data_IF_296859274640
#
_entry.id   IF_296859274640
#
_cell.length_a   1.000
_cell.length_b   1.000
_cell.length_c   1.000
_cell.angle_alpha   90.00
_cell.angle_beta   90.00
_cell.angle_gamma   90.00
#
_symmetry.space_group_name_H-M   'P 1'
#
loop_
_entity.id
_entity.type
_entity.pdbx_description
1 polymer ?
#
# COMPACT_ATOMS: atom_id res chain seq x y z
N UNK A 1 -1.58 25.55 -18.24
CA UNK A 1 -1.09 26.17 -16.76
C UNK A 1 -0.57 25.62 -16.24
N UNK A 2 1.08 26.11 -15.55
CA UNK A 2 1.63 25.95 -14.82
C UNK A 2 1.60 25.88 -13.13
N UNK A 3 1.30 25.01 -12.43
CA UNK A 3 0.64 24.84 -11.04
C UNK A 3 1.63 25.17 -10.40
N UNK A 4 1.40 26.51 -10.01
CA UNK A 4 2.51 26.88 -8.78
C UNK A 4 2.67 25.86 -7.44
N UNK A 5 3.85 25.58 -6.78
CA UNK A 5 3.83 25.21 -5.79
C UNK A 5 4.06 26.43 -4.48
N UNK A 6 3.35 26.48 -3.56
CA UNK A 6 3.53 27.28 -2.45
C UNK A 6 4.22 26.69 -1.43
N UNK A 7 5.65 26.90 -0.70
CA UNK A 7 5.66 26.13 0.70
C UNK A 7 4.65 27.28 1.72
N UNK A 8 5.09 26.31 2.65
CA UNK A 8 4.37 26.39 4.02
C UNK A 8 4.92 27.84 4.63
N UNK A 9 4.25 28.13 5.27
CA UNK A 9 4.84 29.80 6.49
C UNK A 9 5.41 29.17 7.57
N UNK A 10 6.79 30.47 7.22
CA UNK A 10 7.62 30.17 8.28
C UNK A 10 7.28 29.92 9.97
N UNK A 11 7.61 28.65 10.18
CA UNK A 11 7.02 28.55 11.91
C UNK A 11 5.91 27.30 11.47
N UNK A 12 5.48 27.10 10.18
CA UNK A 12 4.77 25.79 10.27
C UNK A 12 4.88 24.87 10.82
N UNK A 13 4.19 24.11 11.96
CA UNK A 13 4.35 22.70 12.36
C UNK A 13 3.33 22.02 11.89
N UNK A 14 3.18 20.61 11.84
CA UNK A 14 1.98 20.14 11.02
C UNK A 14 1.22 19.47 12.58
N UNK A 15 0.47 20.20 13.17
CA UNK A 15 -0.07 20.04 14.24
C UNK A 15 -1.33 19.24 14.18
N UNK A 16 -1.79 19.24 12.69
CA UNK A 16 -2.93 18.58 12.15
C UNK A 16 -2.94 17.08 11.62
N UNK A 17 -1.87 16.52 11.80
CA UNK A 17 -1.50 15.29 11.28
C UNK A 17 -2.44 14.12 11.84
N UNK A 18 -2.79 14.16 13.31
CA UNK A 18 -3.45 13.47 14.09
C UNK A 18 -4.85 13.63 14.11
N UNK A 19 -5.36 14.57 13.36
CA UNK A 19 -6.06 15.19 12.80
C UNK A 19 -6.54 14.95 11.10
N UNK A 20 -5.64 14.45 10.27
CA UNK A 20 -6.27 14.38 9.08
C UNK A 20 -6.10 15.16 8.64
N UNK A 21 -5.52 16.88 9.18
CA UNK A 21 -5.28 17.84 8.24
C UNK A 21 -3.71 18.17 8.10
N UNK A 22 -3.58 18.68 6.83
CA UNK A 22 -2.10 18.95 6.49
C UNK A 22 -2.09 20.00 5.40
N UNK A 23 -0.68 20.80 5.07
CA UNK A 23 -0.55 21.64 4.17
C UNK A 23 0.09 21.24 2.92
N UNK A 24 -1.15 21.83 1.93
CA UNK A 24 -1.78 21.46 0.33
C UNK A 24 -0.55 22.44 -0.20
N UNK A 25 0.95 21.86 -0.92
CA UNK A 25 1.29 22.97 -1.37
C UNK A 25 0.68 23.30 -2.98
N UNK A 26 -0.56 22.80 -3.17
CA UNK A 26 -1.27 23.26 -4.51
C UNK A 26 -2.58 24.22 -3.86
N UNK A 27 -2.93 24.42 -2.70
CA UNK A 27 -3.65 25.29 -2.14
C UNK A 27 -2.77 26.02 -1.62
N UNK A 28 -1.73 26.21 -1.10
CA UNK A 28 -1.33 27.80 -0.38
C UNK A 28 -1.72 27.62 1.10
N UNK A 29 -2.61 26.78 1.97
CA UNK A 29 -3.31 26.84 3.16
C UNK A 29 -3.46 25.19 3.43
N UNK A 30 -2.98 25.42 4.59
CA UNK A 30 -3.36 24.00 5.99
C UNK A 30 -5.00 23.60 5.39
N UNK A 31 -5.16 22.65 4.74
CA UNK A 31 -6.88 22.09 4.57
C UNK A 31 -6.86 20.69 5.08
N UNK A 32 -8.01 19.93 4.92
CA UNK A 32 -8.57 18.97 5.31
C UNK A 32 -8.27 17.89 4.49
N UNK A 33 -7.53 16.62 5.10
CA UNK A 33 -7.64 15.71 4.09
C UNK A 33 -9.18 14.23 4.60
N UNK A 34 -9.94 13.90 2.75
CA UNK A 34 -10.64 12.83 2.84
C UNK A 34 -9.86 11.63 2.26
N UNK A 35 -10.74 10.43 3.05
CA UNK A 35 -10.31 9.46 2.43
C UNK A 35 -10.81 9.14 1.24
N UNK A 36 -10.33 8.57 0.32
CA UNK A 36 -10.28 8.33 -0.86
C UNK A 36 -10.79 6.39 -1.12
N UNK A 37 -12.09 5.97 -0.93
CA UNK A 37 -12.15 4.47 -0.51
C UNK A 37 -11.88 3.88 -1.62
N UNK A 38 -11.86 4.33 -3.05
CA UNK A 38 -11.70 3.63 -4.36
C UNK A 38 -10.21 3.01 -4.25
N UNK A 39 -8.96 4.34 -3.96
CA UNK A 39 -7.71 3.86 -3.93
C UNK A 39 -6.99 3.65 -2.52
N UNK A 40 -7.82 4.21 -1.62
CA UNK A 40 -7.42 3.68 0.27
C UNK A 40 -6.08 4.46 0.08
N UNK A 41 -6.30 6.33 0.09
CA UNK A 41 -5.28 6.89 0.33
C UNK A 41 -6.56 8.14 0.87
N UNK A 42 -5.41 8.92 1.35
CA UNK A 42 -6.23 10.31 1.75
C UNK A 42 -5.49 11.71 0.28
N UNK A 43 -6.85 12.32 0.50
CA UNK A 43 -6.67 13.31 -0.99
C UNK A 43 -7.31 14.44 -0.16
N UNK A 44 -6.85 15.58 -0.71
CA UNK A 44 -7.06 17.27 -0.21
C UNK A 44 -8.37 17.38 -0.94
N UNK A 45 -9.54 17.62 0.11
CA UNK A 45 -10.59 18.10 -0.64
C UNK A 45 -11.06 19.39 -1.67
N UNK A 46 -9.84 20.22 -1.34
CA UNK A 46 -10.52 21.68 -2.46
C UNK A 46 -9.93 20.80 -3.88
N UNK A 47 -8.46 20.50 -4.23
CA UNK A 47 -7.83 20.67 -5.40
C UNK A 47 -7.96 18.64 -5.04
N UNK A 48 -7.59 17.98 -4.89
CA UNK A 48 -8.24 16.43 -4.91
C UNK A 48 -6.50 15.73 -4.93
N UNK A 49 -5.27 16.47 -4.43
CA UNK A 49 -4.02 15.70 -4.23
C UNK A 49 -3.87 15.14 -3.30
N UNK A 50 -3.42 13.93 -3.76
CA UNK A 50 -3.15 12.63 -2.57
C UNK A 50 -1.78 13.14 -1.66
N UNK A 51 -2.20 12.81 -0.54
CA UNK A 51 -0.99 12.82 0.47
C UNK A 51 -0.10 11.96 0.07
N UNK A 52 0.33 11.05 -0.71
CA UNK A 52 1.76 10.37 -1.39
C UNK A 52 2.03 11.30 -1.81
N UNK A 53 1.58 12.66 -2.68
CA UNK A 53 2.67 13.77 -3.82
C UNK A 53 3.87 14.09 -2.57
N UNK A 54 4.81 13.86 -3.82
CA UNK A 54 6.03 14.56 -3.07
C UNK A 54 6.41 15.87 -2.49
N UNK A 55 5.64 16.83 -3.43
CA UNK A 55 5.72 18.17 -2.23
C UNK A 55 4.63 18.26 -0.86
N UNK A 56 3.36 17.18 -0.83
CA UNK A 56 2.51 17.09 0.10
C UNK A 56 3.79 16.39 1.46
N UNK A 57 4.17 15.11 1.10
CA UNK A 57 5.22 14.60 2.10
C UNK A 57 6.33 15.27 2.34
N UNK A 58 6.84 16.41 1.68
CA UNK A 58 7.92 17.07 1.88
C UNK A 58 7.72 17.88 2.78
N UNK A 59 6.78 18.77 2.88
CA UNK A 59 5.74 19.59 3.54
C UNK A 59 5.47 19.64 4.78
N UNK A 60 4.94 18.24 4.77
CA UNK A 60 4.33 17.69 5.96
C UNK A 60 5.02 16.72 7.20
N UNK A 61 6.36 16.57 6.50
CA UNK A 61 7.29 15.77 7.19
C UNK A 61 7.02 13.72 7.04
N UNK A 62 5.85 13.49 6.16
CA UNK A 62 5.93 12.25 5.90
C UNK A 62 6.46 11.26 4.91
N UNK A 63 8.10 11.81 5.36
CA UNK A 63 8.85 10.73 4.50
C UNK A 63 9.34 9.48 5.43
N UNK A 64 9.24 9.35 6.80
CA UNK A 64 9.84 8.36 7.43
C UNK A 64 8.64 6.94 7.52
N UNK A 65 8.81 5.75 7.69
CA UNK A 65 8.17 4.90 7.13
C UNK A 65 6.71 4.73 8.38
N UNK A 66 5.70 4.78 8.13
CA UNK A 66 4.59 4.65 8.91
C UNK A 66 4.07 5.94 9.31
N UNK A 67 4.92 6.90 8.90
CA UNK A 67 4.16 8.28 9.39
C UNK A 67 2.80 8.84 8.02
N UNK A 68 3.55 8.47 7.22
CA UNK A 68 2.34 8.56 5.86
C UNK A 68 1.20 7.49 6.11
N UNK A 69 1.51 6.31 6.97
CA UNK A 69 0.46 5.42 7.21
C UNK A 69 -0.82 6.07 8.39
N UNK A 70 0.17 6.87 9.43
CA UNK A 70 -0.44 7.03 10.37
C UNK A 70 -1.20 8.41 10.06
N UNK A 71 -0.96 9.19 9.42
CA UNK A 71 -1.54 10.74 8.75
C UNK A 71 -3.41 9.72 7.92
N UNK A 72 -3.15 8.84 6.98
CA UNK A 72 -3.80 8.13 6.09
C UNK A 72 -4.91 7.21 7.16
N UNK A 73 -4.40 6.76 8.32
CA UNK A 73 -5.29 6.37 9.65
C UNK A 73 -5.85 7.41 10.45
N UNK A 74 -5.24 8.39 10.49
CA UNK A 74 -6.01 9.62 11.29
C UNK A 74 -6.56 10.27 10.54
N UNK A 75 -6.95 10.18 8.97
CA UNK A 75 -7.59 10.83 8.01
C UNK A 75 -8.69 9.73 7.91
N UNK A 76 -8.69 8.13 7.89
CA UNK A 76 -10.17 7.05 8.03
C UNK A 76 -10.94 7.01 8.92
N UNK A 77 -9.66 7.55 10.82
CA UNK A 77 -10.34 7.97 11.69
C UNK A 77 -11.69 9.02 11.79
N UNK A 78 -11.39 10.17 11.11
CA UNK A 78 -11.94 11.36 10.96
C UNK A 78 -13.33 11.26 9.82
N UNK A 79 -13.48 9.92 9.83
CA UNK A 79 -14.59 9.61 8.63
C UNK A 79 -15.00 10.56 7.77
N UNK A 80 -14.17 11.21 7.39
CA UNK A 80 -14.01 12.67 6.09
C UNK A 80 -13.75 11.61 4.86
N UNK A 81 -14.94 11.51 3.40
CA UNK A 81 -14.57 11.22 2.22
C UNK A 81 -14.43 11.54 1.59
N UNK A 82 -13.50 11.31 0.59
CA UNK A 82 -13.43 12.02 -0.59
C UNK A 82 -14.15 11.45 -1.88
N UNK A 83 -15.29 12.36 -2.08
CA UNK A 83 -16.12 11.56 -3.08
C UNK A 83 -16.16 12.41 -4.13
N UNK A 84 -15.34 12.97 -4.31
CA UNK A 84 -15.17 14.17 -5.56
C UNK A 84 -15.08 13.28 -6.66
N UNK A 85 -16.06 13.05 -8.08
CA UNK A 85 -15.63 12.73 -8.87
C UNK A 85 -14.61 12.96 -9.85
N UNK A 86 -13.44 11.96 -10.31
CA UNK A 86 -12.37 12.44 -11.23
C UNK A 86 -12.47 13.31 -12.36
N UNK A 87 -11.85 14.16 -12.75
CA UNK A 87 -11.89 14.81 -14.02
C UNK A 87 -12.28 14.35 -15.33
N UNK A 88 -11.99 13.44 -15.07
CA UNK A 88 -12.38 12.06 -16.34
C UNK A 88 -13.59 11.36 -16.42
N UNK A 89 -13.96 11.25 -15.19
CA UNK A 89 -15.45 10.52 -14.60
C UNK A 89 -16.89 11.98 -15.17
N UNK A 90 -16.03 13.09 -14.99
CA UNK A 90 -17.52 14.11 -15.15
C UNK A 90 -17.54 13.88 -16.54
N UNK A 91 -17.23 13.12 -17.99
CA UNK A 91 -17.13 13.23 -18.65
C UNK A 91 -18.38 12.18 -19.15
N UNK A 92 -18.18 11.06 -18.81
CA UNK A 92 -18.87 10.09 -19.03
C UNK A 92 -19.97 10.26 -18.01
N UNK A 93 -20.31 11.19 -16.89
CA UNK A 93 -21.38 11.39 -16.71
C UNK A 93 -22.36 11.75 -17.64
N UNK A 94 -21.94 12.35 -18.56
CA UNK A 94 -22.94 13.12 -19.28
C UNK A 94 -23.66 12.87 -20.84
N UNK A 95 -23.49 11.46 -21.00
CA UNK A 95 -24.10 10.80 -21.90
C UNK A 95 -25.45 10.24 -21.17
N UNK A 96 -26.62 10.44 -21.68
CA UNK A 96 -27.89 9.49 -22.10
C UNK A 96 -27.48 8.33 -21.97
N UNK A 97 -28.62 7.84 -21.49
CA UNK A 97 -29.23 6.29 -21.78
C UNK A 97 -29.14 5.75 -23.36
N UNK A 98 -28.01 5.83 -24.20
CA UNK A 98 -28.17 5.59 -25.44
C UNK A 98 -27.59 4.78 -26.02
N UNK A 99 -28.32 3.31 -26.01
CA UNK A 99 -27.81 2.27 -26.46
C UNK A 99 -26.83 1.28 -26.06
N UNK A 100 -27.38 0.13 -25.62
CA UNK A 100 -27.01 -1.01 -25.62
C UNK A 100 -25.99 -1.00 -27.01
N UNK A 101 -24.55 -0.92 -26.93
CA UNK A 101 -23.42 -1.73 -27.57
C UNK A 101 -23.52 -3.33 -27.61
N UNK A 102 -24.57 -4.08 -28.17
CA UNK A 102 -24.16 -4.81 -28.86
C UNK A 102 -22.67 -4.38 -29.42
N UNK A 103 -21.77 -4.64 -28.31
CA UNK A 103 -20.56 -5.01 -29.09
C UNK A 103 -20.80 -6.61 -29.37
N UNK A 104 -20.59 -6.89 -30.51
CA UNK A 104 -20.35 -7.68 -31.39
C UNK A 104 -19.55 -8.49 -31.31
N UNK A 105 -19.51 -9.54 -29.67
CA UNK A 105 -18.85 -10.36 -29.41
C UNK A 105 -18.39 -11.77 -30.81
N UNK A 106 -17.35 -10.23 -31.26
CA UNK A 106 -16.29 -11.62 -32.39
C UNK A 106 -15.74 -12.59 -31.00
N UNK A 107 -15.88 -13.66 -31.57
CA UNK A 107 -15.45 -14.90 -30.47
C UNK A 107 -13.69 -14.47 -30.41
N UNK A 108 -13.31 -14.04 -29.33
CA UNK A 108 -11.65 -13.64 -29.26
C UNK A 108 -10.58 -15.11 -30.33
N UNK A 109 -9.83 -15.01 -30.79
CA UNK A 109 -9.12 -15.90 -31.42
C UNK A 109 -8.55 -16.24 -30.07
N UNK A 110 -8.77 -17.66 -30.32
CA UNK A 110 -8.19 -18.52 -28.93
C UNK A 110 -6.30 -18.25 -29.06
N UNK A 111 -5.96 -17.08 -28.47
CA UNK A 111 -4.91 -16.95 -27.98
C UNK A 111 -4.45 -18.06 -26.43
N UNK A 112 -4.15 -19.26 -27.30
CA UNK A 112 -3.11 -19.93 -26.94
C UNK A 112 -2.53 -19.41 -25.56
N UNK A 113 -2.51 -18.65 -24.86
CA UNK A 113 -2.02 -18.80 -23.08
C UNK A 113 -0.98 -20.32 -23.47
N UNK A 114 0.57 -19.68 -23.98
CA UNK A 114 1.29 -20.17 -23.98
C UNK A 114 1.62 -20.26 -22.35
N UNK A 115 1.49 -21.54 -21.76
CA UNK A 115 2.40 -22.48 -20.47
C UNK A 115 3.73 -22.59 -20.50
N UNK A 116 4.05 -21.12 -20.49
CA UNK A 116 6.02 -21.21 -20.18
C UNK A 116 5.59 -20.40 -18.89
N UNK A 117 5.50 -21.15 -18.15
CA UNK A 117 5.97 -21.06 -16.75
C UNK A 117 7.05 -21.89 -16.40
N UNK A 118 8.63 -21.30 -16.67
CA UNK A 118 10.02 -21.88 -16.53
C UNK A 118 10.13 -22.12 -15.45
N UNK A 119 9.59 -23.28 -15.14
CA UNK A 119 9.66 -23.74 -13.90
C UNK A 119 11.35 -24.48 -13.37
N UNK A 120 11.48 -22.99 -12.61
CA UNK A 120 13.07 -23.03 -11.82
C UNK A 120 12.71 -24.03 -10.81
N UNK A 121 13.01 -25.24 -11.37
CA UNK A 121 13.15 -26.43 -9.99
C UNK A 121 13.90 -26.35 -9.25
N UNK A 122 13.72 -25.47 -7.72
CA UNK A 122 14.70 -25.50 -7.08
C UNK A 122 14.83 -26.65 -6.03
N UNK A 123 15.75 -27.27 -5.40
CA UNK A 123 15.58 -28.54 -4.43
C UNK A 123 15.22 -27.48 -3.25
N UNK A 124 14.22 -28.40 -2.57
CA UNK A 124 14.17 -28.15 -1.22
C UNK A 124 15.24 -28.54 -0.39
N UNK A 125 16.15 -27.22 0.53
CA UNK A 125 17.29 -27.46 1.33
C UNK A 125 17.58 -28.33 2.52
N UNK A 126 16.17 -28.81 2.59
CA UNK A 126 15.99 -30.15 4.02
C UNK A 126 15.95 -31.77 3.21
N UNK A 127 15.35 -31.57 2.27
CA UNK A 127 14.79 -33.15 1.59
C UNK A 127 15.23 -32.99 0.43
N UNK A 128 16.12 -32.25 -0.21
CA UNK A 128 16.30 -32.37 -1.57
C UNK A 128 15.32 -32.60 -2.53
N UNK A 129 14.17 -32.82 -2.27
CA UNK A 129 12.96 -33.00 -3.23
C UNK A 129 12.33 -31.75 -4.60
N UNK A 130 12.45 -31.58 -5.53
CA UNK A 130 11.79 -30.80 -6.42
C UNK A 130 10.98 -29.95 -5.86
N UNK A 131 10.79 -28.43 -5.33
CA UNK A 131 9.60 -27.66 -5.02
C UNK A 131 9.02 -27.03 -6.54
N UNK A 132 7.95 -28.01 -7.00
CA UNK A 132 7.12 -28.09 -7.39
C UNK A 132 6.26 -27.06 -8.07
N UNK A 133 5.62 -25.98 -7.05
CA UNK A 133 5.63 -24.58 -7.25
C UNK A 133 5.89 -23.67 -6.53
N UNK A 134 7.03 -22.90 -6.88
CA UNK A 134 7.50 -21.64 -6.20
C UNK A 134 6.75 -20.67 -5.78
N UNK A 135 6.29 -20.04 -4.94
CA UNK A 135 5.15 -18.73 -4.35
C UNK A 135 6.03 -17.41 -4.24
N UNK A 136 7.41 -17.66 -3.90
CA UNK A 136 8.56 -16.48 -3.75
C UNK A 136 10.15 -16.92 -4.02
N UNK A 137 10.71 -15.83 -4.79
CA UNK A 137 12.23 -16.15 -5.22
C UNK A 137 12.68 -15.70 -4.01
N UNK A 138 12.19 -16.55 -2.45
CA UNK A 138 13.33 -16.56 -1.19
C UNK A 138 12.86 -17.73 -0.62
N UNK A 139 11.97 -19.00 -1.70
CA UNK A 139 11.63 -20.20 -1.02
C UNK A 139 12.40 -20.91 -1.01
N UNK A 140 12.75 -21.80 0.04
CA UNK A 140 13.98 -22.74 0.28
C UNK A 140 13.47 -23.67 0.81
N UNK A 141 12.08 -24.25 1.31
CA UNK A 141 11.76 -25.50 1.91
C UNK A 141 10.75 -25.74 0.70
N UNK A 142 10.42 -26.98 0.90
CA UNK A 142 8.74 -27.51 0.22
C UNK A 142 8.07 -27.15 1.43
N UNK A 143 6.94 -27.43 1.22
CA UNK A 143 5.29 -26.97 2.06
C UNK A 143 5.42 -28.01 3.27
N UNK A 144 5.63 -29.22 3.56
CA UNK A 144 6.14 -29.97 4.65
C UNK A 144 7.88 -30.08 5.54
N UNK A 145 8.46 -29.26 4.61
CA UNK A 145 10.09 -29.27 5.34
C UNK A 145 10.10 -27.71 5.72
N UNK A 146 9.22 -26.45 5.87
CA UNK A 146 8.90 -25.61 6.08
C UNK A 146 8.17 -24.92 7.77
N UNK A 147 7.06 -26.67 7.23
CA UNK A 147 6.41 -26.30 8.65
C UNK A 147 7.50 -27.07 9.98
N UNK A 148 8.01 -27.86 9.58
CA UNK A 148 9.09 -28.35 10.60
C UNK A 148 10.30 -27.25 11.06
N UNK A 149 11.17 -26.61 10.05
CA UNK A 149 12.07 -25.86 10.35
C UNK A 149 11.53 -24.49 11.29
N UNK A 150 10.11 -23.81 10.85
CA UNK A 150 9.52 -23.05 11.71
C UNK A 150 9.29 -23.53 13.11
N UNK A 151 8.57 -24.89 13.44
CA UNK A 151 8.81 -25.40 14.77
C UNK A 151 10.05 -25.71 15.26
N UNK A 152 10.86 -26.07 14.71
CA UNK A 152 12.36 -26.22 15.31
C UNK A 152 13.16 -24.69 15.58
N UNK A 153 12.99 -23.57 14.90
CA UNK A 153 13.32 -22.06 15.03
C UNK A 153 12.62 -21.62 15.96
N UNK A 154 11.06 -21.88 15.96
CA UNK A 154 10.40 -21.27 17.43
C UNK A 154 10.85 -21.99 18.85
N UNK A 155 11.08 -23.51 18.94
CA UNK A 155 12.05 -24.10 19.90
C UNK A 155 13.12 -23.58 20.52
N UNK A 156 14.38 -23.25 19.31
CA UNK A 156 15.01 -22.79 19.49
C UNK A 156 15.39 -21.44 20.11
N UNK A 157 14.15 -20.54 19.26
CA UNK A 157 14.05 -19.31 20.49
C UNK A 157 13.49 -19.38 22.04
N UNK A 158 12.71 -20.22 22.04
CA UNK A 158 12.06 -20.13 23.48
C UNK A 158 13.11 -20.64 24.33
N UNK A 159 14.20 -21.55 24.10
CA UNK A 159 14.87 -22.13 24.67
C UNK A 159 16.24 -21.12 24.46
N UNK A 160 16.41 -20.27 24.02
CA UNK A 160 17.46 -19.13 24.10
C UNK A 160 16.86 -17.90 25.10
N UNK A 161 15.73 -17.72 24.72
CA UNK A 161 15.02 -17.05 25.67
C UNK A 161 14.95 -17.60 27.44
N UNK A 162 14.80 -18.59 27.53
CA UNK A 162 14.90 -18.84 29.09
C UNK A 162 16.43 -18.71 29.31
N UNK A 163 17.32 -19.37 28.53
CA UNK A 163 18.80 -19.53 29.08
C UNK A 163 19.54 -18.26 29.36
N UNK A 164 18.41 -16.68 29.22
CA UNK A 164 18.85 -15.76 29.04
C UNK A 164 18.00 -15.20 30.51
N UNK A 165 16.97 -15.62 30.68
CA UNK A 165 15.94 -15.25 31.77
C UNK A 165 17.04 -16.21 33.03
N UNK A 166 17.41 -17.14 32.86
CA UNK A 166 18.14 -18.12 33.55
C UNK A 166 19.77 -17.08 34.30
N UNK A 167 20.10 -16.67 33.09
CA UNK A 167 21.66 -15.75 33.36
C UNK A 167 21.41 -15.03 34.18
N UNK A 168 20.28 -13.88 33.97
CA UNK A 168 20.13 -12.90 34.28
C UNK A 168 19.27 -12.70 35.78
N UNK A 169 18.75 -13.99 36.66
CA UNK A 169 18.56 -14.58 37.95
C UNK A 169 19.69 -14.65 38.73
N UNK A 170 20.69 -14.81 37.94
CA UNK A 170 22.29 -15.59 38.69
C UNK A 170 23.26 -14.37 38.80
N UNK A 171 22.44 -13.07 38.73
CA UNK A 171 23.62 -12.25 38.49
C UNK A 171 22.90 -11.05 39.81
#
# INVERSE_FOLDING_TARGET
>A
MTVKIISPPEGYEPKGLKQGRAWCPYCGKETEFGHDSRLDYARCMECGISERDFYVRQHNGLWPDGDLEKFANAVKKSKRKYDRPFPWEKESSGKEEHGLYELDRQPEPEEQKQEQADTVIRACARCDKPILYVVSNRQTYCRECKREVETEQARERKYRARKKQVAHHSM
#
